data_IF_266794070209
#
_entry.id   IF_266794070209
#
_cell.length_a   1.000
_cell.length_b   1.000
_cell.length_c   1.000
_cell.angle_alpha   90.00
_cell.angle_beta   90.00
_cell.angle_gamma   90.00
#
_symmetry.space_group_name_H-M   'P 1'
#
loop_
_entity.id
_entity.type
_entity.pdbx_description
1 polymer ?
#
# COMPACT_ATOMS: atom_id res chain seq x y z
N UNK A 1 -17.71 -2.64 25.05
CA UNK A 1 -17.99 -3.51 24.76
C UNK A 1 -17.16 -4.55 23.77
N UNK A 2 -16.31 -5.71 24.53
CA UNK A 2 -15.30 -6.31 23.95
C UNK A 2 -15.67 -7.02 22.40
N UNK A 3 -14.77 -6.68 21.37
CA UNK A 3 -15.37 -7.58 20.44
C UNK A 3 -14.63 -9.13 21.05
N UNK A 4 -15.67 -10.21 20.71
CA UNK A 4 -15.18 -11.36 21.12
C UNK A 4 -14.34 -11.90 19.73
N UNK A 5 -12.85 -12.10 20.16
CA UNK A 5 -12.20 -12.41 19.06
C UNK A 5 -12.89 -13.86 18.36
N UNK A 6 -12.53 -14.22 17.07
CA UNK A 6 -12.81 -15.24 16.95
C UNK A 6 -11.95 -16.44 17.39
N UNK A 7 -12.32 -17.64 17.49
CA UNK A 7 -11.78 -18.55 18.11
C UNK A 7 -10.17 -19.05 17.24
N UNK A 8 -10.39 -18.97 15.84
CA UNK A 8 -9.14 -18.66 15.35
C UNK A 8 -8.01 -17.90 15.78
N UNK A 9 -8.65 -16.60 16.13
CA UNK A 9 -8.09 -15.60 15.87
C UNK A 9 -7.15 -15.43 17.02
N UNK A 10 -7.62 -15.99 18.77
CA UNK A 10 -7.23 -16.55 19.70
C UNK A 10 -6.05 -17.23 19.30
N UNK A 11 -6.01 -18.84 18.77
CA UNK A 11 -5.19 -19.54 18.55
C UNK A 11 -3.62 -19.03 17.60
N UNK A 12 -3.98 -17.87 16.76
CA UNK A 12 -2.98 -17.77 15.95
C UNK A 12 -2.01 -16.62 17.17
N UNK A 13 -2.99 -15.57 17.96
CA UNK A 13 -1.79 -15.05 18.61
C UNK A 13 -1.34 -15.52 19.42
N UNK A 14 -1.97 -16.76 20.67
CA UNK A 14 -1.37 -17.80 20.94
C UNK A 14 0.42 -18.53 20.97
N UNK A 15 0.05 -18.79 19.34
CA UNK A 15 0.65 -19.24 18.81
C UNK A 15 1.78 -18.17 18.30
N UNK A 16 2.00 -16.63 17.70
CA UNK A 16 2.50 -16.14 17.44
C UNK A 16 3.44 -15.05 18.39
N UNK A 17 2.71 -14.70 19.01
CA UNK A 17 3.02 -13.73 20.00
C UNK A 17 3.33 -13.84 21.57
N UNK A 18 4.02 -13.26 22.70
CA UNK A 18 3.74 -13.84 23.90
C UNK A 18 2.97 -12.75 24.52
N UNK A 19 2.82 -13.53 26.14
CA UNK A 19 1.50 -12.48 26.95
C UNK A 19 1.65 -11.48 26.73
N UNK A 20 2.43 -10.64 26.87
CA UNK A 20 2.74 -9.06 27.23
C UNK A 20 1.96 -8.74 25.44
N UNK A 21 2.86 -8.83 24.58
CA UNK A 21 2.01 -8.65 23.01
C UNK A 21 0.91 -8.66 22.90
N UNK A 22 0.54 -9.86 23.77
CA UNK A 22 -1.20 -10.29 23.40
C UNK A 22 -1.85 -9.31 24.19
N UNK A 23 -1.63 -8.98 25.15
CA UNK A 23 -2.17 -8.20 26.21
C UNK A 23 -2.33 -6.28 25.55
N UNK A 24 -1.06 -6.21 24.51
CA UNK A 24 -1.56 -4.69 24.11
C UNK A 24 -2.27 -5.10 22.56
N UNK A 25 -2.12 -5.92 22.14
CA UNK A 25 -2.79 -6.17 20.50
C UNK A 25 -4.17 -6.07 20.95
N UNK A 26 -4.51 -7.06 21.73
CA UNK A 26 -6.17 -6.81 22.38
C UNK A 26 -6.19 -5.86 22.77
N UNK A 27 -5.61 -4.28 23.30
CA UNK A 27 -6.07 -3.47 23.98
C UNK A 27 -6.28 -2.61 22.67
N UNK A 28 -5.68 -2.81 21.45
CA UNK A 28 -5.99 -1.82 20.31
C UNK A 28 -7.38 -1.47 20.35
N UNK A 29 -7.93 0.12 20.54
CA UNK A 29 -9.30 0.27 19.93
C UNK A 29 -9.60 0.11 18.74
N UNK A 30 -10.29 -0.92 17.92
CA UNK A 30 -10.44 -1.21 16.86
C UNK A 30 -12.14 -0.71 16.61
N UNK A 31 -12.27 0.50 15.80
CA UNK A 31 -13.17 1.26 15.34
C UNK A 31 -14.57 0.35 14.93
N UNK A 32 -15.60 0.36 15.95
CA UNK A 32 -16.84 -0.18 15.67
C UNK A 32 -17.43 0.45 14.58
N UNK A 33 -17.42 1.66 14.22
CA UNK A 33 -17.88 2.30 13.15
C UNK A 33 -17.80 2.26 11.41
N UNK A 34 -16.84 0.97 11.11
CA UNK A 34 -16.77 0.37 10.19
C UNK A 34 -17.30 -1.13 10.43
N UNK A 35 -18.50 -0.68 9.72
CA UNK A 35 -19.71 -2.17 9.50
C UNK A 35 -19.16 -2.86 8.61
N UNK A 36 -18.22 -2.39 7.60
CA UNK A 36 -17.10 -3.12 6.51
C UNK A 36 -15.65 -2.94 6.52
N UNK A 37 -14.60 -3.61 6.34
CA UNK A 37 -13.85 -3.82 5.77
C UNK A 37 -13.47 -3.07 4.35
N UNK A 38 -13.41 -1.80 3.92
CA UNK A 38 -13.33 -1.54 3.25
C UNK A 38 -11.52 -1.60 2.91
N UNK A 39 -11.42 -2.49 1.79
CA UNK A 39 -10.11 -2.58 1.64
C UNK A 39 -9.12 -1.49 1.02
N UNK A 40 -8.31 -1.10 1.92
CA UNK A 40 -7.51 0.46 1.95
C UNK A 40 -7.34 0.76 0.10
N UNK A 41 -7.06 -0.30 -0.60
CA UNK A 41 -6.41 0.08 -1.87
C UNK A 41 -7.59 0.19 -3.21
N UNK A 42 -7.86 1.66 -2.92
CA UNK A 42 -8.85 2.41 -4.24
C UNK A 42 -8.67 1.85 -5.27
N UNK A 43 -7.28 0.92 -5.94
CA UNK A 43 -7.45 0.74 -7.23
C UNK A 43 -8.38 -0.45 -7.69
N UNK A 44 -8.84 -0.16 -8.99
CA UNK A 44 -9.77 -1.18 -9.42
C UNK A 44 -9.24 -2.13 -10.01
N UNK A 45 -7.81 -2.02 -9.76
CA UNK A 45 -7.22 -3.35 -9.77
C UNK A 45 -6.91 -4.39 -9.25
N UNK A 46 -7.09 -5.51 -9.59
CA UNK A 46 -7.83 -6.94 -9.12
C UNK A 46 -6.13 -7.51 -8.08
N UNK A 47 -5.85 -6.89 -6.83
CA UNK A 47 -4.77 -7.00 -6.84
C UNK A 47 -4.16 -8.45 -6.49
N UNK A 48 -4.85 -9.65 -6.31
CA UNK A 48 -4.61 -10.99 -6.62
C UNK A 48 -3.81 -11.54 -7.85
N UNK A 49 -3.33 -10.68 -8.86
CA UNK A 49 -2.83 -10.54 -9.88
C UNK A 49 -1.68 -10.47 -9.43
N UNK A 50 -1.25 -9.52 -8.53
CA UNK A 50 0.32 -9.33 -8.54
C UNK A 50 0.70 -10.20 -7.55
N UNK A 51 0.05 -11.03 -6.51
CA UNK A 51 0.22 -12.04 -5.75
C UNK A 51 0.32 -13.56 -6.82
N UNK A 52 -0.21 -13.55 -7.91
CA UNK A 52 -0.47 -14.42 -9.02
C UNK A 52 1.04 -14.62 -9.89
N UNK A 53 2.09 -13.67 -9.66
CA UNK A 53 3.34 -13.35 -10.19
C UNK A 53 4.18 -14.45 -10.04
N UNK A 54 5.22 -14.68 -10.62
CA UNK A 54 6.80 -15.77 -10.18
C UNK A 54 7.87 -14.72 -9.95
N UNK A 55 7.48 -14.20 -9.00
CA UNK A 55 9.15 -12.89 -8.31
C UNK A 55 8.93 -12.34 -7.05
N UNK A 56 10.04 -12.58 -6.89
CA UNK A 56 10.48 -12.21 -5.67
C UNK A 56 10.14 -11.78 -4.40
N UNK A 57 9.79 -11.83 -2.97
CA UNK A 57 8.69 -11.46 -2.12
C UNK A 57 8.94 -9.96 -2.19
N UNK A 58 10.16 -9.60 -2.36
CA UNK A 58 10.32 -8.27 -2.14
C UNK A 58 9.68 -7.36 -3.54
N UNK A 59 9.55 -7.80 -4.61
CA UNK A 59 9.18 -7.19 -5.43
C UNK A 59 7.33 -7.08 -5.56
N UNK A 60 6.86 -8.08 -5.17
CA UNK A 60 5.66 -7.93 -4.45
C UNK A 60 4.78 -7.03 -3.77
N UNK A 61 5.50 -6.87 -2.77
CA UNK A 61 5.52 -6.03 -1.47
C UNK A 61 6.03 -4.99 -2.15
N UNK A 62 6.60 -4.51 -2.76
CA UNK A 62 6.88 -3.20 -3.82
C UNK A 62 6.18 -2.59 -4.84
N UNK A 63 4.93 -3.97 -5.33
CA UNK A 63 4.03 -3.49 -6.39
C UNK A 63 3.00 -3.20 -5.69
N UNK A 64 2.57 -3.67 -4.54
CA UNK A 64 1.45 -3.65 -3.95
C UNK A 64 1.07 -2.32 -3.32
N UNK A 65 2.42 -1.83 -2.51
CA UNK A 65 2.31 -0.55 -2.18
C UNK A 65 1.75 0.65 -2.75
N UNK A 66 2.22 0.65 -4.35
CA UNK A 66 1.62 2.06 -5.47
C UNK A 66 0.56 1.43 -5.39
N UNK A 67 0.16 0.27 -6.48
CA UNK A 67 -1.01 -0.10 -6.66
C UNK A 67 -2.02 0.14 -5.39
N UNK A 68 -2.40 -0.03 -3.91
CA UNK A 68 -2.92 0.84 -2.91
C UNK A 68 -3.00 2.05 -2.64
N UNK A 69 -2.03 2.96 -3.19
CA UNK A 69 -1.94 4.41 -2.93
C UNK A 69 -1.24 4.43 -1.55
N UNK A 70 -0.22 3.49 -1.03
CA UNK A 70 0.22 3.47 0.12
C UNK A 70 1.37 3.94 0.08
N UNK A 71 2.07 4.46 -0.84
CA UNK A 71 3.49 5.43 -0.91
C UNK A 71 3.40 6.61 -0.27
N UNK A 72 4.24 6.88 0.76
CA UNK A 72 4.59 8.31 1.32
C UNK A 72 4.62 9.07 0.36
N UNK A 73 3.85 10.04 -0.58
CA UNK A 73 3.95 10.91 -1.59
C UNK A 73 3.76 12.07 -0.92
N UNK A 74 4.12 13.13 -1.50
CA UNK A 74 3.16 14.34 -0.61
C UNK A 74 1.57 14.42 -0.55
N UNK A 75 1.17 14.06 -1.79
CA UNK A 75 -0.33 13.94 -2.19
C UNK A 75 -0.95 12.84 -1.23
N UNK A 76 -0.53 12.00 -0.63
CA UNK A 76 -0.61 11.04 0.28
C UNK A 76 -0.67 11.53 1.56
N UNK A 77 0.46 12.09 1.53
CA UNK A 77 1.29 12.89 3.38
C UNK A 77 0.10 14.15 3.51
N UNK A 78 -0.49 14.58 2.55
CA UNK A 78 -1.08 15.93 2.87
C UNK A 78 -2.56 15.36 3.59
N UNK A 79 -2.98 14.07 2.38
CA UNK A 79 -4.22 13.79 2.61
C UNK A 79 -4.18 13.15 4.52
N UNK A 80 -3.42 12.83 4.90
CA UNK A 80 -2.75 12.50 6.50
C UNK A 80 -2.34 13.82 7.29
N UNK A 81 -2.64 14.60 6.84
CA UNK A 81 -2.40 16.14 7.50
C UNK A 81 -1.11 16.32 8.16
N UNK A 82 -0.18 15.75 7.34
CA UNK A 82 1.28 15.91 7.44
C UNK A 82 1.13 17.50 6.35
N UNK A 83 1.61 18.38 7.20
CA UNK A 83 2.20 19.82 6.28
C UNK A 83 3.56 19.20 5.57
N UNK A 84 3.75 19.39 4.20
CA UNK A 84 4.29 19.07 3.48
C UNK A 84 4.29 19.90 1.78
N UNK A 85 5.13 20.96 1.37
CA UNK A 85 4.52 20.82 -0.48
C UNK A 85 4.05 19.82 -0.91
N UNK A 86 3.06 20.40 -1.81
CA UNK A 86 2.57 19.51 -2.86
C UNK A 86 3.26 19.04 -4.09
N UNK A 87 4.01 19.84 -4.66
CA UNK A 87 5.24 20.00 -5.78
C UNK A 87 6.13 18.48 -5.58
N UNK A 88 6.20 17.84 -6.51
CA UNK A 88 7.48 16.86 -6.70
C UNK A 88 9.06 17.61 -6.26
N UNK A 89 9.58 16.90 -5.43
CA UNK A 89 10.96 17.21 -4.99
C UNK A 89 11.65 17.06 -6.11
N UNK A 90 11.55 16.29 -6.90
CA UNK A 90 12.35 15.85 -8.56
C UNK A 90 12.15 16.48 -9.59
N UNK A 91 11.14 17.73 -10.01
CA UNK A 91 10.56 18.21 -11.30
C UNK A 91 10.71 19.61 -10.54
N UNK A 92 9.95 20.08 -9.15
CA UNK A 92 9.65 20.84 -8.58
C UNK A 92 8.41 22.31 -9.74
N UNK A 93 7.77 21.11 -10.42
CA UNK A 93 6.66 21.70 -11.14
C UNK A 93 5.07 21.05 -11.14
N UNK A 94 5.72 19.44 -10.88
CA UNK A 94 4.21 18.34 -11.03
C UNK A 94 3.92 18.12 -9.45
N UNK A 95 2.55 18.33 -8.79
CA UNK A 95 2.56 17.44 -7.75
C UNK A 95 3.34 15.34 -7.74
N UNK A 96 3.54 15.39 -6.34
CA UNK A 96 4.13 14.21 -5.81
C UNK A 96 3.09 13.29 -5.76
N UNK A 97 2.28 12.77 -6.60
CA UNK A 97 1.45 11.23 -7.11
C UNK A 97 2.52 9.81 -7.36
N UNK A 98 1.67 9.20 -6.81
CA UNK A 98 2.67 7.97 -7.20
C UNK A 98 2.62 7.74 -8.74
N UNK A 99 2.01 7.92 -9.77
CA UNK A 99 1.73 8.12 -11.06
C UNK A 99 2.88 8.92 -11.62
N UNK A 100 3.02 9.88 -11.30
CA UNK A 100 4.27 10.95 -11.71
C UNK A 100 5.57 9.92 -10.73
N UNK A 101 5.59 9.85 -9.94
CA UNK A 101 7.02 9.53 -9.33
C UNK A 101 7.40 8.20 -9.74
N UNK A 102 6.56 7.30 -9.88
CA UNK A 102 6.67 5.38 -10.60
C UNK A 102 6.27 5.89 -12.02
N UNK A 103 5.83 6.31 -13.14
CA UNK A 103 5.77 6.22 -14.58
C UNK A 103 6.04 7.62 -15.25
N UNK A 104 5.70 8.63 -14.87
CA UNK A 104 5.65 9.56 -15.51
C UNK A 104 7.12 10.54 -15.47
N UNK A 105 7.60 10.11 -14.80
CA UNK A 105 9.10 10.33 -14.39
C UNK A 105 10.47 9.83 -15.25
N UNK A 106 10.95 10.58 -15.76
CA UNK A 106 11.96 10.49 -16.91
C UNK A 106 12.99 9.36 -16.30
N UNK A 107 13.64 9.49 -14.86
CA UNK A 107 14.22 8.22 -14.24
C UNK A 107 13.58 7.39 -13.41
N UNK A 108 12.04 7.54 -13.32
CA UNK A 108 11.89 5.95 -13.86
C UNK A 108 11.21 5.64 -14.88
N UNK A 109 10.95 6.04 -15.59
CA UNK A 109 10.93 5.30 -17.19
C UNK A 109 11.82 4.56 -17.39
N UNK A 110 13.35 5.19 -16.93
CA UNK A 110 14.83 4.61 -17.46
C UNK A 110 15.01 3.56 -16.51
N UNK A 111 14.18 3.35 -15.33
CA UNK A 111 14.57 2.16 -14.32
C UNK A 111 13.63 1.47 -14.86
N UNK A 112 12.63 1.57 -15.14
CA UNK A 112 11.25 0.65 -16.16
C UNK A 112 11.97 -0.04 -17.57
N UNK A 113 12.35 0.57 -18.09
CA UNK A 113 12.88 0.06 -19.66
C UNK A 113 14.32 -1.03 -19.25
N UNK A 114 14.58 -1.33 -18.38
CA UNK A 114 15.86 -2.34 -17.78
C UNK A 114 15.31 -3.44 -17.62
N UNK A 115 13.45 -3.68 -17.59
CA UNK A 115 12.79 -4.51 -16.81
C UNK A 115 11.58 -4.82 -18.18
N UNK A 116 11.58 -6.26 -17.83
CA UNK A 116 10.70 -6.81 -19.06
C UNK A 116 9.21 -5.63 -18.65
N UNK A 117 8.87 -5.67 -20.11
CA UNK A 117 7.32 -4.80 -20.25
C UNK A 117 6.06 -5.27 -19.44
N UNK A 118 6.38 -6.62 -19.07
CA UNK A 118 4.68 -6.68 -18.22
C UNK A 118 4.76 -6.84 -16.54
N UNK A 119 6.26 -6.05 -16.57
CA UNK A 119 6.17 -5.17 -15.46
C UNK A 119 5.35 -3.36 -15.34
N UNK A 120 5.33 -3.11 -16.25
CA UNK A 120 5.56 -1.76 -16.84
C UNK A 120 3.74 -1.81 -16.81
N UNK A 121 3.39 -2.77 -17.76
CA UNK A 121 1.99 -2.88 -17.74
C UNK A 121 1.28 -2.98 -16.11
N UNK A 122 1.60 -3.73 -15.51
CA UNK A 122 1.15 -3.86 -13.70
C UNK A 122 1.35 -2.27 -13.29
N UNK A 123 2.49 -1.81 -13.40
CA UNK A 123 2.61 -0.26 -12.44
C UNK A 123 1.66 0.33 -12.89
N UNK A 124 1.82 0.51 -14.23
CA UNK A 124 0.74 1.66 -14.92
C UNK A 124 -0.19 1.38 -15.44
N UNK A 125 -1.29 -0.25 -15.38
CA UNK A 125 -2.28 0.18 -15.78
C UNK A 125 -3.15 0.77 -14.51
N UNK A 126 -2.85 0.42 -13.36
CA UNK A 126 -3.29 0.95 -12.07
C UNK A 126 -3.87 2.76 -12.44
N UNK A 127 -2.70 3.54 -12.85
CA UNK A 127 -2.56 4.69 -13.01
C UNK A 127 -2.97 5.15 -14.18
N UNK A 128 -3.55 4.71 -15.43
CA UNK A 128 -3.85 5.58 -16.67
C UNK A 128 -4.86 5.09 -17.57
N UNK A 129 -6.07 5.31 -15.99
CA UNK A 129 -7.45 5.97 -16.57
C UNK A 129 -7.90 7.47 -16.25
#
# INVERSE_FOLDING_TARGET
MQLSLRQSDEELLNDLFDETDKELICSIVISTSATHDTHYCAANFSLWRIWSLKIPAKVYIFLWRPCCNNLPTRVNLIGKHVDVPLVCSFCQTEREAVDHVLVDRAFARLCWSHFDRGILFIVGAPFLD
#
